data_IF_345144364752
#
_entry.id   IF_345144364752
#
_cell.length_a   1.000
_cell.length_b   1.000
_cell.length_c   1.000
_cell.angle_alpha   90.00
_cell.angle_beta   90.00
_cell.angle_gamma   90.00
#
_symmetry.space_group_name_H-M   'P 1'
#
loop_
_entity.id
_entity.type
_entity.pdbx_description
1 polymer ?
#
# COMPACT_ATOMS: atom_id res chain seq x y z
N UNK A 1 -18.38 -20.42 23.53
CA UNK A 1 -16.57 -21.12 23.53
C UNK A 1 -16.27 -21.53 22.46
N UNK A 2 -16.75 -21.21 21.12
CA UNK A 2 -16.64 -22.40 19.72
C UNK A 2 -15.24 -23.01 19.69
N UNK A 3 -15.31 -24.32 19.65
CA UNK A 3 -13.35 -24.89 19.40
C UNK A 3 -13.03 -24.21 18.61
N UNK A 4 -11.55 -24.04 18.43
CA UNK A 4 -10.71 -24.29 17.55
C UNK A 4 -11.63 -25.32 16.10
N UNK A 5 -11.60 -24.91 15.11
CA UNK A 5 -11.46 -25.97 13.69
C UNK A 5 -10.68 -27.04 13.75
N UNK A 6 -10.87 -27.74 13.88
CA UNK A 6 -9.35 -28.88 14.17
C UNK A 6 -9.00 -28.53 12.71
N UNK A 7 -7.77 -27.95 11.96
CA UNK A 7 -7.32 -28.58 11.13
C UNK A 7 -6.89 -27.38 10.12
N UNK A 8 -7.32 -26.02 10.43
CA UNK A 8 -6.89 -24.69 10.02
C UNK A 8 -6.06 -23.62 10.75
N UNK A 9 -5.45 -23.03 10.06
CA UNK A 9 -4.73 -21.52 9.98
C UNK A 9 -5.35 -20.72 11.27
N UNK A 10 -6.58 -20.82 11.52
CA UNK A 10 -7.40 -19.78 12.51
C UNK A 10 -8.44 -20.42 12.99
N UNK A 11 -7.96 -19.91 14.43
CA UNK A 11 -9.32 -19.84 15.76
C UNK A 11 -10.44 -18.80 15.10
N UNK A 12 -11.47 -18.92 14.76
CA UNK A 12 -12.58 -17.50 14.69
C UNK A 12 -11.79 -15.97 14.32
N UNK A 13 -13.08 -15.60 13.22
CA UNK A 13 -12.33 -14.16 12.31
C UNK A 13 -12.70 -13.69 13.63
N UNK A 14 -12.06 -12.41 13.84
CA UNK A 14 -12.40 -11.48 15.10
C UNK A 14 -12.38 -10.03 14.38
N UNK A 15 -12.59 -8.71 14.39
CA UNK A 15 -12.89 -7.72 13.39
C UNK A 15 -11.69 -7.07 13.81
N UNK A 16 -10.77 -7.60 13.25
CA UNK A 16 -9.39 -6.49 13.10
C UNK A 16 -9.11 -5.72 11.61
N UNK A 17 -9.45 -4.32 12.25
CA UNK A 17 -9.66 -3.43 11.12
C UNK A 17 -8.28 -2.58 10.93
N UNK A 18 -8.03 -2.19 9.76
CA UNK A 18 -6.71 -1.34 9.36
C UNK A 18 -7.11 -0.19 10.02
N UNK A 19 -6.04 0.49 10.64
CA UNK A 19 -6.17 1.85 11.30
C UNK A 19 -5.82 3.41 10.70
N UNK A 20 -5.52 2.66 8.99
CA UNK A 20 -5.29 3.60 8.18
C UNK A 20 -6.45 3.64 7.18
N UNK A 21 -6.76 2.59 6.57
CA UNK A 21 -7.65 2.37 5.30
C UNK A 21 -9.41 1.80 6.26
N UNK A 22 -9.54 1.51 7.04
CA UNK A 22 -10.57 1.46 7.82
C UNK A 22 -11.00 -0.09 7.44
N UNK A 23 -10.56 -0.87 6.43
CA UNK A 23 -10.58 -2.17 5.65
C UNK A 23 -10.62 -3.30 7.13
N UNK A 24 -11.19 -4.59 7.06
CA UNK A 24 -10.92 -5.60 7.44
C UNK A 24 -9.24 -6.08 6.99
N UNK A 25 -8.93 -6.54 8.03
CA UNK A 25 -7.51 -7.39 8.12
C UNK A 25 -7.72 -9.00 7.69
N UNK A 26 -8.61 -9.88 8.01
CA UNK A 26 -9.42 -10.62 7.86
C UNK A 26 -8.84 -11.11 6.58
N UNK A 27 -8.64 -12.32 6.24
CA UNK A 27 -9.05 -13.52 5.18
C UNK A 27 -10.56 -13.88 4.80
N UNK A 28 -10.93 -13.55 3.86
CA UNK A 28 -12.88 -14.25 3.58
C UNK A 28 -12.31 -15.98 3.56
N UNK A 29 -11.29 -16.25 3.61
CA UNK A 29 -11.05 -17.55 3.16
C UNK A 29 -10.20 -18.31 4.24
N UNK A 30 -10.79 -19.43 5.42
CA UNK A 30 -9.95 -20.33 6.03
C UNK A 30 -9.09 -21.22 5.25
N UNK A 31 -7.83 -21.12 5.85
CA UNK A 31 -6.55 -21.98 4.79
C UNK A 31 -6.67 -23.21 5.94
N UNK A 32 -6.80 -24.51 5.30
CA UNK A 32 -6.74 -25.50 5.99
C UNK A 32 -5.28 -25.71 6.42
N UNK A 33 -4.67 -26.39 7.24
CA UNK A 33 -3.62 -27.06 7.97
C UNK A 33 -3.58 -27.92 6.61
N UNK A 34 -2.03 -27.99 6.06
CA UNK A 34 -1.87 -29.04 4.92
C UNK A 34 -1.86 -28.15 3.60
N UNK A 35 -2.66 -27.38 3.49
CA UNK A 35 -2.91 -26.28 2.11
C UNK A 35 -1.93 -25.54 2.21
N UNK A 36 -0.91 -24.79 1.41
CA UNK A 36 0.02 -23.86 0.85
C UNK A 36 -0.89 -22.83 1.21
N UNK A 37 0.04 -21.79 2.27
CA UNK A 37 -0.90 -20.36 2.56
C UNK A 37 -0.49 -19.74 0.94
N UNK A 38 -1.86 -19.04 0.80
CA UNK A 38 -2.04 -18.08 -0.24
C UNK A 38 -0.83 -17.73 -1.51
N UNK A 39 -0.46 -16.79 -0.42
CA UNK A 39 0.95 -15.92 -0.66
C UNK A 39 2.29 -16.90 -1.45
N UNK A 40 1.99 -18.16 -0.57
CA UNK A 40 2.96 -19.31 -1.13
C UNK A 40 3.26 -19.31 -2.95
N UNK A 41 2.14 -19.04 -3.43
CA UNK A 41 2.07 -19.01 -5.00
C UNK A 41 2.88 -17.87 -5.90
N UNK A 42 3.00 -17.29 -5.13
CA UNK A 42 3.07 -15.57 -5.36
C UNK A 42 4.57 -16.03 -6.31
N UNK A 43 5.25 -16.97 -5.66
CA UNK A 43 6.53 -17.00 -5.75
C UNK A 43 7.35 -18.39 -5.94
N UNK A 44 7.45 -18.91 -7.11
CA UNK A 44 8.15 -19.82 -7.39
C UNK A 44 9.46 -20.72 -6.46
N UNK A 45 10.01 -19.51 -5.56
CA UNK A 45 10.87 -20.26 -4.65
C UNK A 45 10.14 -20.46 -3.42
N UNK A 46 8.72 -19.53 -3.01
CA UNK A 46 8.38 -20.56 -1.78
C UNK A 46 7.28 -20.98 -1.97
N UNK A 47 6.94 -21.50 -3.41
CA UNK A 47 6.13 -22.66 -3.38
C UNK A 47 7.37 -24.19 -3.73
N UNK A 48 8.46 -23.64 -3.92
CA UNK A 48 9.30 -25.02 -4.20
C UNK A 48 9.82 -25.27 -2.58
N UNK A 49 9.74 -24.26 -1.55
CA UNK A 49 9.80 -24.50 -0.40
C UNK A 49 8.41 -25.64 0.35
N UNK A 50 7.45 -24.72 -0.17
CA UNK A 50 5.96 -25.82 0.69
C UNK A 50 6.16 -26.61 0.08
N UNK A 51 6.35 -27.40 -1.59
CA UNK A 51 6.84 -28.94 -1.86
C UNK A 51 7.60 -29.66 -1.36
N UNK A 52 9.03 -29.35 -0.71
CA UNK A 52 9.75 -29.70 -0.55
C UNK A 52 9.08 -30.59 0.75
N UNK A 53 8.66 -29.03 1.88
CA UNK A 53 8.31 -29.90 3.17
C UNK A 53 7.01 -30.82 3.27
N UNK A 54 6.59 -30.38 1.70
CA UNK A 54 5.49 -31.58 1.77
C UNK A 54 5.68 -33.46 1.43
N UNK A 55 6.82 -33.59 1.42
CA UNK A 55 7.51 -34.57 1.12
C UNK A 55 7.77 -35.26 2.27
N UNK A 56 8.01 -34.91 3.95
CA UNK A 56 8.12 -35.33 4.80
C UNK A 56 6.56 -35.80 5.60
N UNK A 57 6.25 -36.79 5.96
CA UNK A 57 4.68 -36.80 6.59
C UNK A 57 4.96 -36.98 7.83
N UNK A 58 6.03 -36.03 8.45
CA UNK A 58 6.73 -35.72 10.00
C UNK A 58 6.17 -33.95 10.07
N UNK A 59 6.51 -33.34 8.89
CA UNK A 59 5.84 -31.81 8.77
C UNK A 59 4.88 -31.85 8.09
N UNK A 60 4.05 -32.44 7.46
CA UNK A 60 2.94 -32.31 6.42
C UNK A 60 1.84 -32.00 7.64
N UNK A 61 1.59 -32.56 8.81
CA UNK A 61 0.77 -32.10 10.05
C UNK A 61 0.79 -30.56 10.61
N UNK A 62 1.89 -30.55 10.67
CA UNK A 62 2.47 -29.21 11.57
C UNK A 62 2.31 -28.05 10.14
N UNK A 63 1.93 -26.20 11.11
CA UNK A 63 1.65 -24.73 10.73
C UNK A 63 3.33 -24.59 9.62
N UNK A 64 3.06 -24.27 8.82
CA UNK A 64 4.04 -23.36 7.60
C UNK A 64 4.39 -21.89 7.85
N UNK A 65 5.34 -21.63 8.03
CA UNK A 65 5.94 -20.12 7.81
C UNK A 65 6.84 -20.29 6.94
N UNK A 66 7.14 -18.90 6.21
CA UNK A 66 8.70 -18.79 5.94
C UNK A 66 8.86 -17.20 6.28
N UNK A 67 10.04 -17.39 7.22
CA UNK A 67 10.62 -16.14 7.36
C UNK A 67 11.62 -15.77 5.89
N UNK A 68 11.52 -13.88 6.11
CA UNK A 68 12.19 -12.90 5.26
C UNK A 68 12.36 -11.74 5.81
N UNK A 69 13.23 -10.64 5.00
CA UNK A 69 12.78 -9.43 5.14
C UNK A 69 11.43 -8.91 5.13
N UNK A 70 11.50 -8.07 5.56
CA UNK A 70 10.16 -6.93 5.17
C UNK A 70 10.44 -6.16 3.84
N UNK A 71 11.43 -5.87 3.12
CA UNK A 71 11.13 -5.44 1.68
C UNK A 71 11.21 -6.44 0.74
N UNK A 72 11.92 -8.17 1.13
CA UNK A 72 11.28 -8.66 -0.14
C UNK A 72 10.03 -9.02 -0.08
N UNK A 73 9.37 -8.98 0.96
CA UNK A 73 8.18 -9.30 1.21
C UNK A 73 7.13 -8.32 0.24
N UNK A 74 7.78 -6.75 0.11
CA UNK A 74 6.78 -6.02 0.01
C UNK A 74 6.90 -5.38 -1.55
N UNK A 75 7.33 -6.67 -2.52
CA UNK A 75 7.38 -6.79 -3.77
C UNK A 75 5.90 -6.66 -4.60
N UNK A 76 5.64 -6.47 -5.68
CA UNK A 76 4.72 -6.71 -5.69
C UNK A 76 3.81 -8.18 -6.27
N UNK A 77 2.26 -8.74 -5.66
CA UNK A 77 1.77 -9.53 -5.73
C UNK A 77 1.27 -9.76 -7.29
N UNK A 78 1.30 -11.15 -8.02
CA UNK A 78 0.69 -11.50 -9.10
C UNK A 78 -0.82 -11.41 -8.90
N UNK A 79 -1.00 -11.51 -7.98
CA UNK A 79 -3.11 -12.09 -7.83
C UNK A 79 -3.58 -10.92 -6.74
N UNK A 80 -4.12 -9.85 -7.77
CA UNK A 80 -4.60 -8.89 -6.97
C UNK A 80 -5.58 -9.05 -5.45
N UNK A 81 -5.08 -8.14 -4.62
CA UNK A 81 -5.47 -8.37 -3.55
C UNK A 81 -4.98 -9.33 -2.05
N UNK A 82 -4.20 -10.32 -3.05
CA UNK A 82 -2.91 -11.12 -1.55
C UNK A 82 -2.24 -10.08 -0.57
N UNK A 83 -2.07 -8.89 -0.73
CA UNK A 83 -1.67 -7.89 -0.03
C UNK A 83 -2.62 -7.46 1.39
N UNK A 84 -3.45 -7.87 1.05
CA UNK A 84 -4.76 -7.78 1.76
C UNK A 84 -4.54 -8.06 3.13
N UNK A 85 -4.44 -9.17 3.72
CA UNK A 85 -3.47 -9.92 4.90
C UNK A 85 -2.61 -9.75 5.13
N UNK A 86 -1.71 -9.12 4.71
CA UNK A 86 -0.60 -8.33 5.47
C UNK A 86 -0.49 -6.98 6.24
N UNK A 87 -0.12 -7.61 7.14
CA UNK A 87 -0.05 -6.42 8.36
C UNK A 87 1.00 -6.04 8.92
N UNK A 88 1.38 -4.52 9.36
CA UNK A 88 2.46 -4.36 10.14
C UNK A 88 1.43 -3.94 11.89
N UNK A 89 1.94 -3.74 12.91
CA UNK A 89 0.83 -3.20 14.25
C UNK A 89 1.97 -2.58 14.71
N UNK A 90 1.41 -0.58 15.08
CA UNK A 90 2.28 0.03 15.99
C UNK A 90 2.04 -0.05 16.97
N UNK A 91 3.03 -0.59 18.27
CA UNK A 91 3.08 -1.55 19.34
C UNK A 91 2.93 -0.33 20.50
N UNK A 92 2.17 -0.27 21.04
CA UNK A 92 1.89 0.50 22.00
C UNK A 92 2.40 -0.39 23.18
N UNK A 93 3.46 -0.18 24.30
CA UNK A 93 4.33 -1.03 25.43
C UNK A 93 4.16 0.16 26.36
N UNK A 94 3.93 0.09 27.60
CA UNK A 94 3.69 1.06 28.89
C UNK A 94 5.25 1.34 28.99
N UNK A 95 5.34 2.80 29.17
CA UNK A 95 6.55 3.59 29.53
C UNK A 95 7.64 3.44 28.22
N UNK A 96 7.08 3.17 27.13
CA UNK A 96 7.94 3.28 25.75
C UNK A 96 6.82 3.83 24.60
N UNK A 97 8.29 4.42 24.01
CA UNK A 97 7.42 4.78 22.95
C UNK A 97 7.44 4.01 21.74
N UNK A 98 6.08 4.30 21.01
CA UNK A 98 5.60 3.74 19.99
C UNK A 98 6.50 2.84 18.93
N UNK A 99 6.49 1.75 18.55
CA UNK A 99 7.48 0.98 17.45
C UNK A 99 6.54 0.40 16.30
N UNK A 100 6.87 0.25 15.28
CA UNK A 100 6.66 0.01 14.21
C UNK A 100 7.32 -1.89 14.17
N UNK A 101 6.10 -2.87 14.20
CA UNK A 101 6.35 -4.10 14.08
C UNK A 101 7.36 -4.77 12.50
N UNK A 102 6.97 -5.71 12.27
CA UNK A 102 7.36 -6.43 11.16
C UNK A 102 6.40 -6.75 10.26
N UNK A 103 6.41 -7.44 9.26
CA UNK A 103 5.03 -7.57 8.49
C UNK A 103 4.81 -9.07 8.50
N UNK A 104 3.46 -9.25 9.46
CA UNK A 104 2.79 -10.21 9.53
C UNK A 104 1.69 -10.88 8.47
N UNK A 105 1.67 -11.71 8.52
CA UNK A 105 0.54 -12.29 7.12
C UNK A 105 -0.80 -13.02 8.42
N UNK A 106 -1.83 -12.26 7.77
CA UNK A 106 -3.22 -12.54 8.82
C UNK A 106 -3.80 -13.54 7.69
N UNK A 107 -3.01 -14.66 7.32
CA UNK A 107 -3.32 -16.54 7.11
C UNK A 107 -3.11 -16.94 8.80
N UNK A 108 -1.44 -16.81 9.32
CA UNK A 108 -1.33 -17.46 10.53
C UNK A 108 -1.18 -16.47 11.39
N UNK A 109 -1.75 -15.82 11.84
CA UNK A 109 -1.33 -14.48 12.76
C UNK A 109 -1.68 -15.18 14.00
N UNK A 110 -2.87 -15.17 13.71
CA UNK A 110 -3.64 -15.15 15.17
C UNK A 110 -3.70 -16.58 15.94
N UNK A 111 -3.40 -15.92 17.35
CA UNK A 111 -3.33 -16.88 18.40
C UNK A 111 -4.46 -16.40 19.37
N UNK A 112 -5.81 -17.29 19.56
CA UNK A 112 -6.52 -16.87 20.37
C UNK A 112 -7.25 -15.94 20.00
N UNK A 113 -7.00 -15.01 20.63
CA UNK A 113 -7.37 -13.23 20.17
C UNK A 113 -6.36 -12.21 19.97
N UNK A 114 -5.14 -12.67 19.76
CA UNK A 114 -3.59 -12.30 20.32
C UNK A 114 -3.50 -12.23 18.80
N UNK A 115 -2.38 -11.70 18.24
CA UNK A 115 -1.83 -11.72 17.13
C UNK A 115 -0.36 -11.63 17.22
N UNK A 116 0.37 -13.03 16.55
CA UNK A 116 1.95 -13.13 16.31
C UNK A 116 1.86 -12.16 15.45
N UNK A 117 3.05 -11.09 15.79
CA UNK A 117 4.22 -10.38 14.64
C UNK A 117 5.60 -10.18 15.18
N UNK A 118 6.21 -9.63 14.27
CA UNK A 118 7.83 -10.03 14.21
C UNK A 118 7.77 -8.14 14.97
N UNK A 119 8.67 -8.07 16.08
CA UNK A 119 8.98 -7.49 16.83
C UNK A 119 10.05 -6.38 16.31
N UNK A 120 10.77 -6.40 15.06
CA UNK A 120 11.42 -5.97 14.20
C UNK A 120 10.49 -5.27 12.73
N UNK A 121 11.15 -4.19 12.60
CA UNK A 121 10.23 -3.80 11.59
C UNK A 121 10.73 -4.42 10.33
N UNK A 122 11.99 -4.70 10.24
CA UNK A 122 12.57 -4.70 8.94
C UNK A 122 12.89 -6.95 8.51
N UNK A 123 11.49 -7.75 9.75
CA UNK A 123 10.96 -8.38 9.40
C UNK A 123 9.96 -8.99 9.05
N UNK A 124 9.78 -9.81 7.82
CA UNK A 124 8.20 -10.33 7.63
C UNK A 124 8.21 -12.43 8.05
N UNK A 125 7.14 -12.98 7.76
CA UNK A 125 6.40 -14.05 7.32
C UNK A 125 5.45 -13.94 6.79
N UNK A 126 5.48 -14.96 5.98
CA UNK A 126 4.29 -15.86 5.46
C UNK A 126 3.38 -16.79 6.03
N UNK A 127 2.16 -17.17 6.19
CA UNK A 127 1.97 -18.16 6.80
C UNK A 127 1.32 -17.96 8.20
N UNK A 128 1.73 -19.07 9.05
CA UNK A 128 1.39 -19.55 10.36
C UNK A 128 2.44 -19.68 11.12
N UNK A 129 3.53 -18.65 11.38
CA UNK A 129 4.84 -19.04 12.71
C UNK A 129 4.33 -20.07 13.69
N UNK A 130 5.50 -21.03 14.33
CA UNK A 130 5.11 -21.76 15.49
C UNK A 130 5.33 -20.36 16.70
N UNK A 131 4.13 -21.09 17.31
CA UNK A 131 4.07 -20.42 18.59
C UNK A 131 5.12 -19.53 19.75
N UNK A 132 5.94 -20.71 19.80
CA UNK A 132 7.03 -21.32 20.80
C UNK A 132 8.21 -20.95 20.42
N UNK A 133 8.47 -19.62 19.20
CA UNK A 133 9.60 -19.56 18.32
C UNK A 133 10.14 -17.91 19.53
N UNK A 134 11.14 -17.82 20.20
CA UNK A 134 11.57 -16.23 20.37
C UNK A 134 11.30 -14.95 19.37
N UNK A 135 11.14 -15.47 18.43
CA UNK A 135 11.09 -14.73 17.20
C UNK A 135 9.76 -13.59 16.89
N UNK A 136 9.02 -14.01 17.57
CA UNK A 136 7.42 -13.05 17.55
C UNK A 136 7.14 -13.09 18.93
N UNK A 137 6.16 -11.72 18.95
CA UNK A 137 5.58 -11.84 19.81
C UNK A 137 4.04 -11.79 19.77
N UNK A 138 3.34 -11.79 21.07
CA UNK A 138 2.55 -11.84 21.17
C UNK A 138 1.62 -10.29 21.51
N UNK A 139 0.83 -9.76 20.46
CA UNK A 139 0.48 -8.42 20.95
C UNK A 139 -1.51 -8.28 20.87
N UNK A 140 -2.11 -7.46 21.50
CA UNK A 140 -3.48 -7.67 21.46
C UNK A 140 -3.74 -6.57 20.63
N UNK A 141 -4.60 -6.52 19.88
CA UNK A 141 -4.68 -5.74 19.05
C UNK A 141 -5.63 -4.60 19.27
N UNK A 142 -5.36 -3.34 19.26
CA UNK A 142 -6.27 -2.08 19.34
C UNK A 142 -7.86 -2.24 18.96
N UNK A 143 -8.39 -1.75 19.22
CA UNK A 143 -9.67 -2.12 18.81
C UNK A 143 -10.46 -0.71 17.87
N UNK A 144 -10.45 -1.02 16.35
CA UNK A 144 -10.87 -0.07 15.54
C UNK A 144 -12.52 0.40 16.08
N UNK A 145 -12.51 1.59 16.20
CA UNK A 145 -14.06 1.71 16.31
C UNK A 145 -15.24 1.60 15.08
N UNK A 146 -15.10 0.67 14.13
CA UNK A 146 -15.46 0.02 13.09
C UNK A 146 -15.75 -1.13 13.25
N UNK A 147 -15.39 -1.97 14.50
CA UNK A 147 -16.04 -2.98 15.14
C UNK A 147 -17.41 -3.53 15.44
N UNK A 148 -17.71 -4.02 15.13
CA UNK A 148 -19.37 -4.05 15.43
C UNK A 148 -19.73 -4.53 16.82
N UNK A 149 -18.39 -5.55 16.59
CA UNK A 149 -18.77 -6.90 17.64
C UNK A 149 -18.48 -6.28 18.95
N UNK A 150 -18.77 -6.19 20.34
CA UNK A 150 -18.68 -5.94 21.37
C UNK A 150 -17.75 -7.85 21.70
N UNK A 151 -16.62 -7.94 22.15
CA UNK A 151 -16.63 -8.99 22.53
C UNK A 151 -16.80 -8.87 24.18
N UNK A 152 -17.70 -9.31 24.76
CA UNK A 152 -17.26 -9.62 26.76
C UNK A 152 -16.17 -9.76 26.91
N UNK A 153 -15.73 -8.60 27.57
CA UNK A 153 -14.41 -8.72 28.21
C UNK A 153 -13.94 -9.86 29.05
N UNK A 154 -13.28 -10.53 28.26
CA UNK A 154 -12.56 -11.76 28.42
C UNK A 154 -11.65 -11.09 30.06
N UNK A 155 -11.93 -11.45 30.97
CA UNK A 155 -11.47 -11.09 32.62
C UNK A 155 -9.99 -10.79 32.32
N UNK A 156 -9.98 -9.32 32.23
CA UNK A 156 -8.51 -8.43 32.55
C UNK A 156 -7.67 -9.35 31.57
N UNK A 157 -7.41 -8.22 30.38
CA UNK A 157 -6.26 -7.86 29.71
C UNK A 157 -4.88 -7.87 30.47
N UNK A 158 -4.44 -8.99 30.90
CA UNK A 158 -2.94 -8.86 31.53
C UNK A 158 -2.32 -7.41 31.47
N UNK A 159 -2.45 -6.95 32.67
CA UNK A 159 -1.85 -5.36 32.13
C UNK A 159 -0.11 -5.15 31.50
N UNK A 160 0.38 -6.44 31.13
CA UNK A 160 2.07 -6.60 30.85
C UNK A 160 1.13 -6.73 29.39
N UNK A 161 0.35 -7.09 28.04
CA UNK A 161 0.57 -7.41 27.36
C UNK A 161 0.39 -6.52 26.27
N UNK A 162 1.68 -6.49 25.32
CA UNK A 162 1.80 -5.56 24.40
C UNK A 162 0.42 -5.38 23.45
N UNK A 163 -0.01 -3.86 23.43
CA UNK A 163 -1.42 -3.69 22.40
C UNK A 163 -0.50 -2.78 21.48
N UNK A 164 -1.43 -2.91 20.46
CA UNK A 164 -1.12 -2.42 18.84
C UNK A 164 -1.91 -2.06 18.22
N UNK A 165 -2.18 -0.97 17.13
CA UNK A 165 -2.80 -0.68 16.17
C UNK A 165 -2.51 -1.48 15.11
N UNK A 166 -3.55 -2.18 14.43
CA UNK A 166 -2.67 -2.87 13.18
C UNK A 166 -3.54 -2.08 11.89
N UNK A 167 -2.09 -1.90 10.71
CA UNK A 167 -2.35 -1.55 9.60
C UNK A 167 -1.85 -2.44 8.89
N UNK A 168 -2.39 -2.38 7.53
CA UNK A 168 -2.32 -2.90 5.84
C UNK A 168 -0.60 -2.74 5.85
N UNK A 169 0.31 -3.37 5.57
CA UNK A 169 1.52 -3.40 5.61
C UNK A 169 1.45 -2.12 4.38
N UNK A 170 0.53 -2.16 2.70
CA UNK A 170 0.15 -1.29 2.39
C UNK A 170 -0.21 0.00 2.03
N UNK A 171 -0.89 0.18 3.18
CA UNK A 171 -1.23 1.00 3.82
C UNK A 171 -0.01 1.91 4.04
N UNK A 172 0.51 0.99 5.26
CA UNK A 172 1.90 2.13 6.43
C UNK A 172 2.91 2.40 4.91
N UNK A 173 3.13 1.66 3.87
CA UNK A 173 3.78 2.59 2.75
C UNK A 173 3.08 3.50 2.10
N UNK A 174 1.95 3.55 2.35
CA UNK A 174 1.73 5.01 1.64
C UNK A 174 1.43 6.11 2.71
N UNK A 175 1.57 5.96 3.71
CA UNK A 175 1.33 6.98 5.07
C UNK A 175 2.76 7.23 5.16
N UNK A 176 3.77 6.42 5.17
CA UNK A 176 5.01 6.76 5.48
C UNK A 176 6.04 7.60 4.34
N UNK A 177 5.02 7.53 2.83
CA UNK A 177 5.08 8.36 1.51
C UNK A 177 5.25 10.02 1.81
N UNK A 178 3.33 9.79 2.48
CA UNK A 178 3.04 11.13 2.61
C UNK A 178 3.31 11.84 3.77
N UNK A 179 3.70 11.17 5.00
CA UNK A 179 4.27 12.02 5.88
C UNK A 179 5.79 12.36 5.85
N UNK A 180 6.86 11.37 5.46
CA UNK A 180 7.82 11.58 5.39
C UNK A 180 8.22 11.01 6.60
N UNK A 181 10.09 10.47 5.92
CA UNK A 181 10.83 10.01 7.23
C UNK A 181 10.83 10.36 8.91
N UNK A 182 10.62 12.03 8.85
CA UNK A 182 10.29 12.85 10.35
C UNK A 182 9.59 12.45 11.03
N UNK A 183 8.62 13.20 10.81
CA UNK A 183 7.01 12.65 10.75
C UNK A 183 6.52 11.03 11.14
N UNK A 184 7.63 9.50 10.81
CA UNK A 184 7.57 8.70 11.14
C UNK A 184 7.77 8.63 12.32
N UNK A 185 8.69 9.20 13.13
CA UNK A 185 9.25 9.18 14.08
C UNK A 185 8.61 9.75 15.29
N UNK A 186 7.20 10.42 15.05
CA UNK A 186 6.23 10.51 15.91
C UNK A 186 5.18 9.84 16.00
N UNK A 187 5.25 8.28 15.73
CA UNK A 187 3.78 7.44 15.75
C UNK A 187 3.11 7.78 17.16
N UNK A 188 3.48 8.34 18.05
CA UNK A 188 2.51 9.01 18.80
C UNK A 188 1.54 9.67 18.33
N UNK A 189 1.55 11.26 18.02
CA UNK A 189 1.21 12.11 16.87
C UNK A 189 0.11 11.02 16.01
N UNK A 190 0.86 10.63 14.99
CA UNK A 190 0.07 9.63 13.86
C UNK A 190 -0.70 9.08 14.79
N UNK A 191 -0.96 8.37 15.94
CA UNK A 191 -1.93 7.48 16.61
C UNK A 191 -2.79 8.47 16.98
N UNK A 192 -2.65 9.00 17.78
CA UNK A 192 -3.52 10.69 18.32
C UNK A 192 -4.53 11.05 16.73
N UNK A 193 -3.60 11.37 15.58
CA UNK A 193 -4.67 11.81 14.76
C UNK A 193 -5.49 10.98 14.07
N UNK A 194 -4.99 9.54 14.12
CA UNK A 194 -5.76 8.22 13.35
C UNK A 194 -7.14 8.20 14.52
N UNK A 195 -6.88 8.47 15.79
CA UNK A 195 -7.97 8.43 16.86
C UNK A 195 -9.05 8.99 16.66
N UNK A 196 -8.36 10.05 16.08
CA UNK A 196 -9.29 11.50 16.08
C UNK A 196 -10.09 11.58 14.92
N UNK A 197 -9.47 11.09 13.97
CA UNK A 197 -10.09 11.24 12.23
C UNK A 197 -11.61 10.03 12.63
N UNK A 198 -11.34 8.80 13.29
CA UNK A 198 -11.60 7.63 13.22
C UNK A 198 -13.37 8.39 14.44
N UNK A 199 -13.30 8.94 15.53
CA UNK A 199 -13.95 9.21 16.71
C UNK A 199 -14.69 10.45 16.02
N UNK A 200 -14.70 10.90 14.88
CA UNK A 200 -15.33 11.90 13.91
C UNK A 200 -16.54 10.88 13.82
N UNK A 201 -16.96 9.92 13.49
CA UNK A 201 -17.70 9.53 12.81
C UNK A 201 -18.40 9.28 11.33
N UNK A 202 -16.85 9.63 10.87
CA UNK A 202 -16.48 9.86 9.11
C UNK A 202 -16.41 8.49 9.09
N UNK A 203 -17.43 7.95 8.30
CA UNK A 203 -16.84 6.58 7.52
C UNK A 203 -16.87 7.04 6.12
N UNK A 204 -15.62 6.80 5.41
CA UNK A 204 -15.40 6.32 4.26
C UNK A 204 -16.38 5.43 3.53
N UNK A 205 -17.14 5.73 2.28
CA UNK A 205 -18.06 4.66 1.86
C UNK A 205 -17.19 3.54 1.40
N UNK A 206 -17.14 2.62 2.43
CA UNK A 206 -16.80 1.35 2.75
C UNK A 206 -17.60 0.30 2.08
N UNK A 207 -19.13 0.54 1.58
CA UNK A 207 -20.07 -0.37 1.11
C UNK A 207 -20.32 -0.25 -0.39
N UNK A 208 -19.76 1.04 -0.61
CA UNK A 208 -20.20 0.94 -2.30
C UNK A 208 -19.59 -0.81 -3.22
N UNK A 209 -20.89 -1.13 -3.29
CA UNK A 209 -20.83 -2.70 -4.13
C UNK A 209 -20.08 -2.70 -5.63
N UNK A 210 -19.78 -1.28 -6.14
CA UNK A 210 -18.87 -0.76 -6.67
C UNK A 210 -17.23 -0.83 -6.50
N UNK A 211 -16.55 -0.69 -5.64
CA UNK A 211 -15.47 -1.14 -4.83
C UNK A 211 -15.00 -2.23 -4.39
N UNK A 212 -14.03 -2.84 -5.07
CA UNK A 212 -13.36 -3.58 -4.43
C UNK A 212 -11.98 -3.67 -3.67
N UNK A 213 -11.99 -3.32 -2.13
CA UNK A 213 -10.91 -3.06 -1.36
C UNK A 213 -10.18 -4.12 -1.25
N UNK A 214 -9.82 -4.96 -2.66
CA UNK A 214 -9.02 -5.90 -2.80
C UNK A 214 -7.85 -5.36 -3.92
N UNK A 215 -7.66 -4.05 -4.23
CA UNK A 215 -6.95 -3.38 -4.57
C UNK A 215 -5.72 -2.87 -4.37
N UNK A 216 -4.58 -3.41 -4.34
CA UNK A 216 -3.28 -2.92 -4.28
C UNK A 216 -2.91 -1.35 -4.79
N UNK A 217 -3.30 -0.65 -3.66
CA UNK A 217 -2.85 0.51 -3.25
C UNK A 217 -1.68 1.75 -3.41
N UNK A 218 -0.81 1.01 -3.29
CA UNK A 218 0.79 0.95 -4.15
C UNK A 218 1.17 0.86 -5.13
N UNK A 219 1.12 -0.60 -5.74
CA UNK A 219 1.01 -1.15 -6.42
C UNK A 219 0.08 -0.83 -7.90
N UNK A 220 -0.36 -0.27 -8.62
CA UNK A 220 -0.67 -0.08 -10.01
C UNK A 220 -0.54 -0.77 -11.59
N UNK A 221 -0.53 -2.20 -11.23
CA UNK A 221 -0.05 -2.69 -12.81
C UNK A 221 -0.19 -2.23 -14.31
N UNK A 222 -1.53 -0.70 -14.00
CA UNK A 222 -1.66 -0.35 -15.21
C UNK A 222 -0.60 1.24 -16.08
N UNK A 223 -0.13 1.17 -14.40
CA UNK A 223 1.01 2.49 -14.75
C UNK A 223 1.82 2.01 -14.42
N UNK A 224 2.70 0.89 -14.22
CA UNK A 224 3.78 0.19 -14.64
C UNK A 224 4.15 -0.36 -16.37
N UNK A 225 2.76 -0.83 -16.53
CA UNK A 225 2.86 -0.96 -18.05
C UNK A 225 2.87 -0.01 -19.01
N UNK A 226 2.20 1.38 -18.76
CA UNK A 226 2.17 2.59 -19.41
C UNK A 226 3.98 3.06 -19.03
N UNK A 227 4.54 2.64 -18.35
CA UNK A 227 5.97 3.41 -17.99
C UNK A 227 6.83 2.89 -19.33
N UNK A 228 6.68 1.37 -19.11
CA UNK A 228 7.26 0.06 -20.18
C UNK A 228 7.33 0.28 -21.12
N UNK A 229 5.80 0.44 -21.71
CA UNK A 229 5.50 0.94 -23.36
C UNK A 229 6.10 2.28 -23.34
N UNK A 230 6.42 3.13 -22.30
CA UNK A 230 6.78 4.65 -23.07
C UNK A 230 7.79 5.14 -23.11
N UNK A 231 9.02 4.12 -22.85
CA UNK A 231 10.16 4.18 -22.55
C UNK A 231 11.11 4.88 -23.84
N UNK A 232 11.84 5.83 -24.11
CA UNK A 232 11.98 6.36 -24.82
C UNK A 232 13.45 5.47 -25.89
N UNK A 233 13.24 4.92 -27.21
CA UNK A 233 14.13 4.40 -27.84
C UNK A 233 15.73 4.99 -27.79
N UNK A 234 16.52 4.20 -27.22
CA UNK A 234 17.74 4.53 -26.97
C UNK A 234 18.61 5.40 -28.22
N UNK A 235 17.88 5.11 -29.76
CA UNK A 235 18.48 5.45 -30.63
C UNK A 235 17.99 6.97 -31.30
N UNK A 236 17.05 7.47 -30.67
CA UNK A 236 16.23 8.72 -31.38
C UNK A 236 16.98 9.84 -30.41
N UNK A 237 18.76 10.58 -30.47
CA UNK A 237 18.69 11.74 -30.69
C UNK A 237 18.67 12.26 -32.33
N UNK A 238 17.38 12.30 -32.15
CA UNK A 238 16.84 13.60 -33.58
C UNK A 238 16.53 14.75 -32.10
N UNK A 239 18.17 15.64 -32.91
CA UNK A 239 18.16 16.98 -31.96
C UNK A 239 16.53 17.32 -31.77
N UNK A 240 15.83 17.50 -30.98
CA UNK A 240 14.83 18.27 -30.63
C UNK A 240 15.53 19.50 -29.72
N UNK A 241 15.23 20.97 -30.64
CA UNK A 241 15.42 22.00 -29.72
C UNK A 241 13.85 22.15 -28.47
N UNK A 242 14.30 22.36 -27.41
CA UNK A 242 13.79 23.23 -26.85
C UNK A 242 12.92 24.39 -27.50
N UNK A 243 11.44 24.25 -27.06
CA UNK A 243 11.02 25.09 -27.68
C UNK A 243 11.65 26.44 -28.21
N UNK A 244 11.87 26.66 -29.60
CA UNK A 244 12.98 27.70 -30.40
C UNK A 244 12.14 28.78 -31.03
N UNK A 245 12.87 29.99 -30.93
CA UNK A 245 11.72 30.74 -31.75
C UNK A 245 12.13 30.91 -33.25
N UNK A 246 12.29 29.40 -33.74
CA UNK A 246 12.26 29.65 -35.27
C UNK A 246 11.12 29.66 -35.92
N UNK A 247 10.54 30.08 -35.86
CA UNK A 247 9.18 30.78 -36.31
C UNK A 247 8.52 31.98 -36.31
N UNK A 248 9.58 32.83 -36.01
CA UNK A 248 9.77 34.18 -35.62
C UNK A 248 8.62 34.56 -34.05
N UNK A 249 8.40 33.36 -33.32
CA UNK A 249 7.27 34.10 -32.46
C UNK A 249 8.14 33.70 -30.61
N UNK A 250 8.02 35.03 -30.42
CA UNK A 250 8.06 34.67 -28.57
C UNK A 250 7.59 33.60 -28.16
N UNK A 251 8.56 32.52 -26.86
CA UNK A 251 8.49 31.96 -26.79
C UNK A 251 6.99 31.89 -25.43
N UNK A 252 6.43 33.39 -24.79
CA UNK A 252 5.68 34.05 -24.34
C UNK A 252 4.26 33.32 -25.13
N UNK A 253 4.64 33.65 -26.44
CA UNK A 253 3.32 33.23 -27.54
C UNK A 253 3.15 31.92 -27.60
N UNK A 254 4.28 30.92 -27.56
CA UNK A 254 4.18 29.64 -28.00
C UNK A 254 3.68 29.02 -26.26
N UNK A 255 4.14 29.61 -25.20
CA UNK A 255 3.15 29.13 -24.50
C UNK A 255 2.54 29.64 -23.93
N UNK A 256 1.42 30.60 -24.51
CA UNK A 256 -0.10 30.83 -24.57
C UNK A 256 -0.61 30.42 -25.72
N UNK A 257 -0.11 29.97 -26.53
CA UNK A 257 -0.91 28.99 -27.61
C UNK A 257 -1.00 27.60 -27.17
N UNK A 258 0.33 26.99 -26.40
CA UNK A 258 0.23 25.58 -25.84
C UNK A 258 -0.77 25.47 -24.65
N UNK A 259 -1.40 26.74 -23.82
CA UNK A 259 -2.42 27.04 -22.72
C UNK A 259 -3.58 26.36 -23.63
N UNK A 260 -4.07 26.72 -24.81
CA UNK A 260 -5.63 26.72 -25.36
C UNK A 260 -5.12 25.73 -25.95
N UNK A 261 -4.22 24.97 -26.03
CA UNK A 261 -4.63 23.25 -27.04
C UNK A 261 -4.40 22.06 -25.78
N UNK A 262 -4.90 21.15 -26.37
CA UNK A 262 -5.44 19.64 -25.78
C UNK A 262 -3.90 19.19 -25.85
N UNK A 263 -4.00 18.40 -24.96
CA UNK A 263 -2.69 17.69 -24.62
C UNK A 263 -2.18 16.67 -25.95
N UNK A 264 -3.36 16.15 -26.91
CA UNK A 264 -3.06 15.77 -27.92
C UNK A 264 -2.48 16.57 -29.01
N UNK A 265 -3.27 17.83 -29.48
CA UNK A 265 -2.59 19.11 -30.39
C UNK A 265 -1.32 19.28 -29.69
N UNK A 266 -0.93 19.78 -28.56
CA UNK A 266 0.33 19.77 -28.27
C UNK A 266 0.85 18.93 -28.81
N UNK A 267 1.02 17.46 -28.26
CA UNK A 267 2.27 16.73 -29.12
C UNK A 267 2.68 16.78 -30.22
N UNK A 268 1.21 17.01 -30.92
CA UNK A 268 1.10 17.34 -32.33
C UNK A 268 2.14 18.40 -32.76
N UNK A 269 1.74 19.35 -32.48
CA UNK A 269 2.20 20.80 -32.37
C UNK A 269 3.75 20.47 -32.35
N UNK A 270 4.46 20.45 -30.97
CA UNK A 270 6.03 19.92 -30.91
C UNK A 270 6.14 19.08 -31.96
N UNK A 271 5.50 18.09 -32.35
CA UNK A 271 6.05 16.59 -33.37
C UNK A 271 6.51 17.67 -35.01
N UNK A 272 5.09 18.37 -34.89
CA UNK A 272 4.90 18.81 -36.50
C UNK A 272 6.32 20.13 -36.47
N UNK A 273 6.72 20.43 -35.54
CA UNK A 273 7.93 21.68 -35.24
C UNK A 273 8.95 21.06 -35.12
N UNK A 274 9.39 19.57 -34.65
CA UNK A 274 10.25 19.29 -34.24
C UNK A 274 10.65 20.08 -32.93
N UNK A 275 10.07 20.29 -32.05
CA UNK A 275 9.91 20.65 -30.73
C UNK A 275 10.21 19.93 -29.50
N UNK A 276 10.67 20.09 -28.50
CA UNK A 276 9.97 19.58 -27.34
C UNK A 276 10.18 20.43 -26.02
N UNK A 277 9.51 19.89 -25.06
CA UNK A 277 8.96 20.68 -23.71
C UNK A 277 9.77 19.56 -22.49
N UNK A 278 10.20 20.55 -21.35
CA UNK A 278 10.65 19.79 -20.58
C UNK A 278 9.87 18.83 -19.76
N UNK A 279 10.31 17.53 -18.92
CA UNK A 279 9.54 16.74 -18.43
C UNK A 279 8.53 17.63 -17.07
N UNK A 280 8.99 18.36 -16.52
CA UNK A 280 8.30 19.48 -15.83
C UNK A 280 6.90 20.07 -16.18
N UNK A 281 6.84 19.95 -17.29
CA UNK A 281 5.76 20.51 -18.29
C UNK A 281 4.53 19.65 -18.30
N UNK A 282 5.15 18.42 -18.77
CA UNK A 282 4.03 16.90 -18.70
C UNK A 282 3.39 16.57 -17.49
N UNK A 283 4.69 16.55 -16.42
CA UNK A 283 4.25 16.02 -15.26
C UNK A 283 3.02 17.04 -14.48
N UNK A 284 2.71 18.31 -14.69
CA UNK A 284 2.20 19.25 -14.10
C UNK A 284 1.04 18.62 -14.25
N UNK A 285 0.79 18.66 -15.75
CA UNK A 285 -0.69 17.94 -16.36
C UNK A 285 -1.22 16.60 -15.62
N UNK A 286 -0.30 15.87 -15.15
CA UNK A 286 -0.54 14.48 -14.20
C UNK A 286 -1.17 14.52 -12.41
N UNK A 287 -2.47 14.38 -11.93
CA UNK A 287 -1.94 13.95 -11.17
C UNK A 287 -0.62 12.82 -10.14
N UNK A 288 -0.04 13.51 -10.04
CA UNK A 288 1.56 13.21 -9.50
C UNK A 288 1.67 12.65 -8.03
N UNK A 289 0.67 13.74 -7.47
CA UNK A 289 0.62 12.96 -5.97
C UNK A 289 -0.32 11.87 -5.84
N UNK A 290 -1.05 11.44 -6.80
CA UNK A 290 -2.06 10.12 -7.12
C UNK A 290 -1.41 9.00 -7.72
N UNK A 291 -0.39 9.39 -8.57
CA UNK A 291 0.62 8.14 -9.43
C UNK A 291 2.08 8.62 -8.78
N UNK A 292 2.36 9.10 -7.95
CA UNK A 292 3.59 8.83 -7.28
C UNK A 292 4.50 8.34 -7.90
N UNK A 293 4.44 6.63 -8.90
CA UNK A 293 5.32 5.50 -9.07
C UNK A 293 5.83 6.96 -10.77
N UNK A 294 5.00 7.64 -11.78
CA UNK A 294 5.43 9.04 -12.35
C UNK A 294 6.51 9.36 -12.01
N UNK A 295 6.71 10.29 -10.84
CA UNK A 295 7.38 10.92 -10.24
C UNK A 295 8.71 10.34 -9.94
N UNK A 296 8.29 9.30 -8.77
CA UNK A 296 9.87 8.92 -8.93
C UNK A 296 10.65 7.80 -9.73
N UNK A 297 9.51 7.51 -11.04
CA UNK A 297 10.52 7.29 -12.13
C UNK A 297 11.70 8.19 -12.66
N UNK A 298 10.76 9.52 -13.40
CA UNK A 298 11.96 11.07 -13.50
C UNK A 298 12.77 11.14 -12.08
N UNK A 299 12.36 10.66 -11.34
CA UNK A 299 13.68 11.60 -10.43
C UNK A 299 14.35 10.05 -10.11
N UNK A 300 14.39 8.74 -10.67
CA UNK A 300 15.49 7.99 -10.50
C UNK A 300 15.85 7.61 -11.94
N UNK A 301 15.53 7.78 -12.87
CA UNK A 301 16.16 7.90 -14.03
C UNK A 301 15.15 8.88 -15.02
N UNK A 302 15.88 10.13 -15.38
CA UNK A 302 15.49 11.34 -15.64
C UNK A 302 15.90 10.93 -17.40
N UNK A 303 14.42 11.30 -18.05
CA UNK A 303 14.78 11.77 -19.59
C UNK A 303 15.08 10.22 -20.17
N UNK A 304 14.49 9.14 -18.98
CA UNK A 304 14.37 7.72 -19.87
C UNK A 304 12.43 7.85 -20.62
N UNK A 305 11.66 8.35 -19.65
CA UNK A 305 10.72 8.45 -20.27
C UNK A 305 10.10 9.40 -21.52
N UNK A 306 8.93 8.65 -22.38
CA UNK A 306 8.28 10.19 -23.40
C UNK A 306 7.20 10.35 -22.56
N UNK A 307 7.37 11.22 -21.78
CA UNK A 307 6.15 12.12 -20.69
C UNK A 307 5.40 12.39 -21.64
N UNK A 308 5.44 12.90 -22.66
CA UNK A 308 4.11 13.62 -23.69
C UNK A 308 3.46 12.01 -24.36
N UNK A 309 3.81 10.97 -24.39
CA UNK A 309 3.38 9.82 -24.67
C UNK A 309 2.10 9.59 -23.14
N UNK A 310 2.92 9.29 -22.04
CA UNK A 310 2.45 8.87 -21.28
C UNK A 310 0.92 9.96 -20.79
N UNK A 311 1.35 11.28 -20.95
CA UNK A 311 0.10 12.42 -20.42
C UNK A 311 -0.82 12.44 -21.46
N UNK A 312 -0.77 12.17 -22.95
CA UNK A 312 -1.95 11.40 -23.76
C UNK A 312 -2.26 10.47 -23.13
N UNK A 313 -1.84 9.30 -22.75
CA UNK A 313 -2.04 7.72 -22.09
C UNK A 313 -3.41 8.27 -20.68
N UNK A 314 -2.88 9.45 -20.34
CA UNK A 314 -3.85 9.45 -18.67
C UNK A 314 -4.54 10.24 -19.06
N UNK A 315 -4.69 11.53 -19.79
CA UNK A 315 -5.36 12.54 -19.94
C UNK A 315 -6.40 12.87 -21.02
N UNK A 316 -6.26 12.13 -22.25
CA UNK A 316 -6.85 11.97 -23.49
C UNK A 316 -7.18 10.47 -23.35
N UNK A 317 -6.68 9.84 -23.55
CA UNK A 317 -7.06 7.89 -23.34
C UNK A 317 -7.86 7.62 -22.01
N UNK A 318 -7.65 8.43 -20.93
CA UNK A 318 -8.27 8.25 -20.18
C UNK A 318 -8.52 6.57 -19.25
N UNK A 319 -6.95 6.43 -19.43
CA UNK A 319 -6.49 4.79 -19.33
C UNK A 319 -6.82 4.57 -17.45
N UNK A 320 -6.87 5.79 -16.78
CA UNK A 320 -6.90 5.38 -15.55
C UNK A 320 -8.55 5.39 -14.99
N UNK A 321 -9.59 5.94 -15.80
CA UNK A 321 -11.13 5.82 -15.63
C UNK A 321 -11.61 4.25 -16.47
N UNK A 322 -10.70 3.75 -16.72
CA UNK A 322 -11.55 2.00 -17.01
C UNK A 322 -11.40 1.50 -15.55
N UNK A 323 -12.69 0.78 -15.64
CA UNK A 323 -13.40 0.43 -14.58
C UNK A 323 -12.45 -0.35 -13.43
N UNK A 324 -11.47 -1.23 -13.69
CA UNK A 324 -10.78 -1.80 -12.90
C UNK A 324 -9.59 -0.80 -12.10
N UNK A 325 -8.98 -0.32 -13.22
CA UNK A 325 -7.94 1.01 -12.86
C UNK A 325 -8.84 1.84 -12.08
N UNK A 326 -10.09 2.41 -12.05
CA UNK A 326 -10.76 3.41 -11.94
C UNK A 326 -10.93 3.14 -10.23
N UNK A 327 -10.99 2.13 -9.83
CA UNK A 327 -11.35 1.06 -8.56
C UNK A 327 -9.76 1.05 -7.82
N UNK A 328 -8.67 0.87 -8.59
CA UNK A 328 -7.30 0.63 -7.49
C UNK A 328 -7.04 2.21 -7.16
N UNK A 329 -7.24 3.21 -8.47
CA UNK A 329 -6.99 4.78 -8.07
C UNK A 329 -8.12 5.59 -6.98
N UNK A 330 -8.96 5.10 -6.87
CA UNK A 330 -10.04 5.24 -5.88
C UNK A 330 -10.43 4.76 -4.57
N UNK A 331 -9.60 3.51 -4.15
CA UNK A 331 -9.10 3.04 -3.04
C UNK A 331 -7.68 3.95 -2.50
N UNK A 332 -6.98 4.30 -3.79
CA UNK A 332 -5.61 5.00 -3.08
C UNK A 332 -6.15 6.13 -2.82
N UNK A 333 -6.96 6.55 -3.62
CA UNK A 333 -7.50 8.31 -3.50
C UNK A 333 -8.01 8.30 -1.93
N UNK A 334 -8.83 7.27 -1.81
CA UNK A 334 -9.71 7.50 -0.65
C UNK A 334 -8.71 7.20 0.26
N UNK A 335 -7.98 6.52 0.45
CA UNK A 335 -6.87 6.00 1.95
C UNK A 335 -5.99 7.70 1.59
N UNK A 336 -5.75 8.54 0.58
CA UNK A 336 -4.74 10.08 0.28
C UNK A 336 -5.61 10.54 1.40
N UNK A 337 -7.27 10.44 1.04
CA UNK A 337 -7.72 11.69 2.08
C UNK A 337 -7.46 11.54 3.23
N UNK A 338 -7.84 10.29 3.60
CA UNK A 338 -7.93 10.03 5.09
C UNK A 338 -6.33 10.72 5.67
N UNK A 339 -5.10 9.94 4.73
CA UNK A 339 -4.03 10.95 5.14
C UNK A 339 -3.80 11.92 5.20
N UNK A 340 -4.42 13.14 4.07
CA UNK A 340 -4.53 14.20 4.25
C UNK A 340 -5.00 15.43 5.23
N UNK A 341 -6.62 14.30 5.76
CA UNK A 341 -6.87 15.21 7.17
C UNK A 341 -5.93 14.62 8.29
N UNK A 342 -5.38 13.28 8.56
CA UNK A 342 -4.70 13.25 9.67
C UNK A 342 -3.23 13.98 9.61
N UNK A 343 -2.73 14.32 8.03
CA UNK A 343 -1.80 15.72 7.78
C UNK A 343 -1.88 17.32 8.57
N UNK A 344 -3.39 17.13 8.28
CA UNK A 344 -4.37 18.46 8.79
C UNK A 344 -4.25 18.62 10.36
N UNK A 345 -4.38 17.22 10.61
CA UNK A 345 -4.75 17.69 12.48
C UNK A 345 -3.35 17.36 13.24
N UNK A 346 -2.30 16.69 12.40
CA UNK A 346 -0.85 17.15 13.62
C UNK A 346 -0.74 18.54 12.60
N UNK A 347 -0.72 19.23 11.92
CA UNK A 347 -0.10 20.76 11.72
C UNK A 347 -0.67 21.55 12.85
N UNK A 348 -2.12 21.24 13.01
CA UNK A 348 -3.03 22.33 14.10
C UNK A 348 -2.58 21.86 15.86
N UNK A 349 -1.89 20.95 16.03
CA UNK A 349 -1.47 20.35 16.73
C UNK A 349 0.07 21.22 17.48
N UNK A 350 0.82 21.12 16.59
CA UNK A 350 2.63 22.19 16.66
C UNK A 350 2.45 23.12 16.27
N UNK A 351 1.33 23.88 15.99
CA UNK A 351 0.97 24.75 16.33
C UNK A 351 0.33 25.76 17.54
N UNK A 352 0.20 24.65 18.62
CA UNK A 352 -0.12 25.05 20.15
C UNK A 352 0.58 24.86 21.14
N UNK A 353 1.70 24.72 20.37
CA UNK A 353 3.03 24.36 21.68
C UNK A 353 3.98 25.12 21.05
#
# INVERSE_FOLDING_TARGET
MTRKPKGYYYSQAGPNHCWICGHSLEARHYVRIGKPPPLVREKQEWEQMWKERRQSRKTEKRVFAIDMSASELSRAFRVPGRWNTLFRMILERPGQPYKLSGIGDMVGARVSCLLLVPPDSEMAYIGAPAYKKNKYITVSPMRHPLARWRRKREKEEEENIVKGYAVHSRCWTLLERQLGSERMQHLDLVIAALKEYWKTGRRPNLYSTAMCPCYDPVHIPVVDKMMRTSVKTTGSSIGFAYLSTQFGLPLEIKYMVIEYLDVVSVRNMLWAFNEVLPASYWLAMMPTDLLFEIRDKEDAAPGTVNWASIAVLVIHRKVLEKWQVSLQLKNRQRIFHILQEVERNLTTDTSKT
#
